data_IF_682537681769
#
_entry.id   IF_682537681769
#
_cell.length_a   1.000
_cell.length_b   1.000
_cell.length_c   1.000
_cell.angle_alpha   90.00
_cell.angle_beta   90.00
_cell.angle_gamma   90.00
#
_symmetry.space_group_name_H-M   'P 1'
#
loop_
_entity.id
_entity.type
_entity.pdbx_description
1 polymer ?
#
# COMPACT_ATOMS: atom_id res chain seq x y z
N UNK A 1 29.41 16.07 0.70
CA UNK A 1 29.33 15.62 -0.69
C UNK A 1 30.57 16.30 -1.66
N UNK A 2 30.88 16.34 -2.45
CA UNK A 2 31.38 17.37 -3.35
C UNK A 2 31.10 16.98 -4.66
N UNK A 3 30.56 17.83 -5.68
CA UNK A 3 30.35 17.89 -6.92
C UNK A 3 31.35 18.23 -7.91
N UNK A 4 31.87 17.65 -9.08
CA UNK A 4 32.70 18.39 -9.81
C UNK A 4 31.61 17.98 -11.35
N UNK A 5 31.60 19.58 -12.07
CA UNK A 5 30.87 19.18 -13.32
C UNK A 5 31.79 19.77 -14.55
N UNK A 6 32.02 18.95 -15.15
CA UNK A 6 32.81 18.66 -16.89
C UNK A 6 31.87 19.40 -17.54
N UNK A 7 31.79 20.57 -18.11
CA UNK A 7 30.80 21.45 -18.85
C UNK A 7 31.85 22.41 -19.94
N UNK A 8 30.95 22.70 -21.06
CA UNK A 8 31.34 24.40 -21.53
C UNK A 8 30.73 25.57 -20.88
N UNK A 9 29.39 25.62 -20.33
CA UNK A 9 29.29 26.24 -19.27
C UNK A 9 29.23 26.69 -17.87
N UNK A 10 30.42 26.96 -17.55
CA UNK A 10 30.64 26.56 -15.70
C UNK A 10 29.60 27.44 -15.31
N UNK A 11 29.45 28.95 -15.84
CA UNK A 11 28.71 30.02 -15.23
C UNK A 11 27.27 29.69 -14.94
N UNK A 12 27.17 28.83 -16.24
CA UNK A 12 25.13 28.41 -16.22
C UNK A 12 24.95 27.12 -14.71
N UNK A 13 26.25 26.80 -14.42
CA UNK A 13 26.19 25.40 -13.21
C UNK A 13 26.18 26.04 -12.13
N UNK A 14 27.18 27.26 -12.28
CA UNK A 14 27.55 28.00 -10.54
C UNK A 14 26.27 28.59 -10.48
N UNK A 15 25.43 29.52 -11.38
CA UNK A 15 24.36 30.16 -10.89
C UNK A 15 22.95 29.92 -10.57
N UNK A 16 23.13 28.21 -11.29
CA UNK A 16 22.07 27.27 -10.76
C UNK A 16 22.07 26.87 -9.27
N UNK A 17 23.25 26.83 -8.62
CA UNK A 17 23.51 26.33 -7.33
C UNK A 17 23.39 26.88 -6.36
N UNK A 18 24.33 28.36 -6.62
CA UNK A 18 24.41 29.31 -5.64
C UNK A 18 22.70 30.14 -5.20
N UNK A 19 22.17 29.53 -5.49
CA UNK A 19 20.66 29.75 -5.06
C UNK A 19 19.84 29.12 -3.55
N UNK A 20 18.68 29.40 -3.00
CA UNK A 20 17.78 28.97 -2.07
C UNK A 20 18.55 27.83 -1.35
N UNK A 21 18.22 26.70 -1.13
CA UNK A 21 18.82 25.68 -0.16
C UNK A 21 20.44 25.01 -0.38
N UNK A 22 20.22 24.68 -1.77
CA UNK A 22 21.43 24.60 -2.06
C UNK A 22 22.73 25.63 -2.18
N UNK A 23 22.48 26.99 -2.09
CA UNK A 23 23.47 28.03 -1.81
C UNK A 23 23.56 28.03 -0.30
N UNK A 24 22.44 27.84 0.25
CA UNK A 24 22.76 28.12 2.06
C UNK A 24 23.67 26.44 2.81
N UNK A 25 23.52 25.17 1.80
CA UNK A 25 24.07 23.95 1.78
C UNK A 25 25.72 24.30 1.58
N UNK A 26 26.16 25.23 0.56
CA UNK A 26 27.21 25.24 0.08
C UNK A 26 28.16 26.37 1.58
N UNK A 27 27.33 26.97 1.98
CA UNK A 27 27.89 28.33 2.68
C UNK A 27 28.32 27.67 4.04
N UNK A 28 27.61 26.50 4.09
CA UNK A 28 27.82 25.74 5.40
C UNK A 28 28.41 24.76 5.21
N UNK A 29 28.86 24.35 4.26
CA UNK A 29 29.81 23.22 3.54
C UNK A 29 29.80 22.27 3.92
N UNK A 30 28.01 21.53 3.48
CA UNK A 30 27.19 20.59 3.22
C UNK A 30 27.87 19.83 2.26
N UNK A 31 27.55 20.61 1.48
CA UNK A 31 27.47 20.12 -0.28
C UNK A 31 28.94 21.52 -0.82
N UNK A 32 29.52 20.73 -1.76
CA UNK A 32 30.39 21.55 -2.52
C UNK A 32 30.56 21.30 -4.17
N UNK A 33 30.45 22.36 -5.07
CA UNK A 33 30.74 22.57 -6.01
C UNK A 33 31.97 22.99 -6.89
N UNK A 34 32.60 21.82 -7.78
CA UNK A 34 33.61 22.50 -9.05
C UNK A 34 33.39 22.32 -10.04
N UNK A 35 33.38 23.27 -10.89
CA UNK A 35 32.87 23.17 -12.45
C UNK A 35 34.06 23.49 -13.25
N UNK A 36 34.38 22.48 -14.42
CA UNK A 36 35.79 22.37 -14.72
C UNK A 36 35.32 22.40 -16.16
N UNK A 37 36.06 23.47 -16.79
CA UNK A 37 35.83 23.98 -18.20
C UNK A 37 36.64 23.08 -18.95
N UNK A 38 35.66 22.12 -19.90
CA UNK A 38 36.49 21.52 -20.88
C UNK A 38 37.41 21.89 -21.82
N UNK A 39 36.89 22.96 -22.12
CA UNK A 39 37.76 23.95 -23.48
C UNK A 39 39.16 24.24 -22.71
N UNK A 40 39.55 24.42 -21.03
CA UNK A 40 40.69 24.46 -20.49
C UNK A 40 41.56 23.40 -20.85
N UNK A 41 41.42 22.62 -21.35
CA UNK A 41 41.92 21.07 -22.10
C UNK A 41 41.88 20.89 -23.33
N UNK A 42 41.38 21.83 -24.14
CA UNK A 42 41.85 21.91 -25.56
C UNK A 42 43.13 21.26 -26.38
N UNK A 43 44.11 21.95 -25.49
CA UNK A 43 45.50 21.80 -26.16
C UNK A 43 45.64 22.17 -27.29
N UNK A 44 45.21 23.26 -27.56
CA UNK A 44 45.21 24.53 -28.95
C UNK A 44 44.58 25.68 -28.88
N UNK A 45 45.46 26.61 -29.64
CA UNK A 45 45.39 28.06 -29.46
C UNK A 45 44.26 28.59 -29.30
N UNK A 46 43.17 27.97 -29.92
CA UNK A 46 41.72 28.39 -29.94
C UNK A 46 40.79 27.77 -29.31
N UNK A 47 40.51 27.28 -28.09
CA UNK A 47 40.22 25.97 -26.84
C UNK A 47 38.99 25.21 -28.43
N UNK A 48 39.08 25.09 -29.24
CA UNK A 48 38.64 24.28 -29.76
C UNK A 48 38.12 22.73 -29.29
N UNK A 49 37.10 22.33 -29.14
CA UNK A 49 36.90 21.11 -28.09
C UNK A 49 35.83 20.12 -29.07
N UNK A 50 35.30 20.85 -30.14
CA UNK A 50 34.75 19.62 -31.25
C UNK A 50 35.50 19.71 -32.30
N UNK A 51 34.83 18.57 -33.18
CA UNK A 51 34.94 18.07 -34.20
C UNK A 51 34.12 17.69 -35.33
N UNK A 52 34.10 17.51 -36.36
CA UNK A 52 32.89 16.47 -37.32
C UNK A 52 32.94 15.43 -37.07
N UNK A 53 31.90 14.61 -37.50
CA UNK A 53 31.83 12.80 -36.78
C UNK A 53 32.51 12.44 -38.40
N UNK A 54 33.21 11.16 -37.44
CA UNK A 54 33.05 10.58 -38.29
C UNK A 54 32.15 9.86 -39.31
N UNK A 55 32.43 9.19 -40.17
CA UNK A 55 31.25 8.82 -40.93
C UNK A 55 29.84 9.57 -41.83
N UNK A 56 30.50 11.32 -41.69
CA UNK A 56 29.27 12.25 -42.32
C UNK A 56 28.08 12.32 -41.07
N UNK A 57 27.18 13.25 -41.75
CA UNK A 57 26.23 14.12 -40.96
C UNK A 57 26.14 15.62 -40.77
N UNK A 58 25.08 15.99 -39.91
CA UNK A 58 25.38 17.38 -39.52
C UNK A 58 25.86 17.18 -38.05
N UNK A 59 26.39 18.62 -37.60
CA UNK A 59 26.69 18.54 -36.16
C UNK A 59 27.90 18.23 -35.95
N UNK A 60 28.09 18.60 -34.59
CA UNK A 60 29.56 18.60 -33.99
C UNK A 60 29.48 17.52 -33.03
N UNK A 61 30.65 16.52 -32.36
CA UNK A 61 31.23 15.72 -31.80
C UNK A 61 32.34 16.33 -30.49
N UNK A 62 32.19 16.52 -29.34
CA UNK A 62 33.30 16.65 -28.62
C UNK A 62 34.04 15.80 -28.32
N UNK A 63 35.44 16.21 -29.12
CA UNK A 63 36.73 15.54 -29.00
C UNK A 63 37.08 14.53 -27.59
N UNK A 64 37.61 13.54 -27.86
CA UNK A 64 38.28 12.76 -26.75
C UNK A 64 39.25 13.15 -25.62
N UNK A 65 40.06 14.17 -26.23
CA UNK A 65 41.46 13.94 -25.75
C UNK A 65 41.13 15.56 -24.38
N UNK A 66 40.41 16.26 -24.96
CA UNK A 66 39.69 17.70 -23.72
C UNK A 66 38.92 16.94 -22.68
N UNK A 67 38.03 15.80 -22.92
CA UNK A 67 37.40 15.42 -22.02
C UNK A 67 38.27 14.52 -21.28
N UNK A 68 38.60 13.91 -21.57
CA UNK A 68 39.93 12.77 -20.79
C UNK A 68 41.00 13.26 -20.22
N UNK A 69 41.33 14.60 -20.36
CA UNK A 69 42.72 15.26 -19.63
C UNK A 69 41.56 16.06 -18.40
N UNK A 70 40.09 16.75 -18.96
CA UNK A 70 39.53 17.26 -17.84
C UNK A 70 39.32 16.14 -16.83
N UNK A 71 38.83 15.25 -17.28
CA UNK A 71 38.48 13.75 -16.14
C UNK A 71 39.92 13.50 -14.95
N UNK A 72 40.89 13.38 -15.98
CA UNK A 72 41.99 13.10 -15.19
C UNK A 72 42.84 14.28 -14.28
N UNK A 73 42.12 15.45 -14.66
CA UNK A 73 42.43 16.42 -13.74
C UNK A 73 41.88 16.20 -12.31
N UNK A 74 40.57 16.21 -12.68
CA UNK A 74 39.66 15.72 -11.28
C UNK A 74 40.17 14.11 -10.48
N UNK A 75 40.78 13.21 -11.04
CA UNK A 75 41.22 11.91 -10.86
C UNK A 75 42.28 11.89 -9.79
N UNK A 76 43.13 13.04 -10.54
CA UNK A 76 44.06 13.28 -9.88
C UNK A 76 44.12 14.11 -8.37
N UNK A 77 42.84 14.87 -8.33
CA UNK A 77 42.65 16.04 -7.39
C UNK A 77 41.92 15.13 -6.15
N UNK A 78 41.12 13.80 -6.52
CA UNK A 78 40.59 13.17 -6.25
C UNK A 78 41.04 12.02 -5.45
N UNK A 79 42.50 11.75 -6.19
CA UNK A 79 43.22 10.94 -6.01
C UNK A 79 43.04 9.19 -5.89
N UNK A 80 41.34 8.92 -6.74
CA UNK A 80 40.70 7.72 -7.03
C UNK A 80 40.22 8.17 -8.23
N UNK A 81 39.93 7.01 -9.03
CA UNK A 81 38.94 6.85 -10.32
C UNK A 81 37.36 7.51 -9.47
N UNK A 82 36.87 8.29 -9.64
CA UNK A 82 35.73 9.06 -9.38
C UNK A 82 34.48 8.32 -10.26
N UNK A 83 33.51 8.35 -9.45
CA UNK A 83 32.01 7.83 -10.21
C UNK A 83 31.61 9.25 -11.44
N UNK A 84 31.78 9.12 -12.45
CA UNK A 84 31.73 9.65 -14.15
C UNK A 84 30.30 9.46 -14.50
N UNK A 85 29.08 10.31 -14.13
CA UNK A 85 27.95 10.00 -14.49
C UNK A 85 27.68 11.02 -15.71
N UNK A 86 27.13 10.65 -17.13
CA UNK A 86 26.97 11.35 -18.22
C UNK A 86 25.81 11.32 -18.34
N UNK A 87 25.30 12.63 -18.70
CA UNK A 87 24.16 12.66 -19.14
C UNK A 87 23.72 13.23 -20.68
N UNK A 88 22.78 11.59 -20.29
CA UNK A 88 22.56 11.72 -21.86
C UNK A 88 21.05 11.05 -21.90
N UNK A 89 20.16 11.06 -23.14
CA UNK A 89 19.22 10.44 -23.47
C UNK A 89 18.59 8.96 -23.10
N UNK A 90 20.09 8.36 -23.67
CA UNK A 90 20.32 6.83 -24.06
C UNK A 90 20.51 6.29 -22.70
N UNK A 91 20.34 7.06 -21.51
CA UNK A 91 20.84 6.58 -20.01
C UNK A 91 19.71 5.52 -19.72
N UNK A 92 19.64 4.97 -18.32
CA UNK A 92 18.70 4.63 -17.41
C UNK A 92 18.14 6.28 -16.97
N UNK A 93 16.60 6.08 -16.64
CA UNK A 93 15.87 7.19 -16.27
C UNK A 93 16.18 7.45 -15.12
N UNK A 94 16.37 8.25 -14.68
CA UNK A 94 16.41 8.57 -13.33
C UNK A 94 15.84 8.59 -12.26
N UNK A 95 15.24 8.28 -11.25
CA UNK A 95 14.49 7.99 -10.63
C UNK A 95 15.25 8.35 -9.06
N UNK A 96 14.07 8.12 -8.33
CA UNK A 96 14.29 8.27 -6.48
C UNK A 96 15.71 6.68 -6.15
N UNK A 97 15.47 5.85 -6.38
CA UNK A 97 16.81 5.14 -6.06
C UNK A 97 17.59 5.10 -6.67
N UNK A 98 17.84 6.30 -7.38
CA UNK A 98 19.04 6.47 -7.86
C UNK A 98 20.04 7.98 -7.12
N UNK A 99 18.99 8.57 -6.94
CA UNK A 99 18.93 9.89 -5.69
C UNK A 99 19.57 9.16 -4.14
N UNK A 100 18.90 8.49 -3.94
CA UNK A 100 19.34 7.64 -2.91
C UNK A 100 21.28 7.01 -3.20
N UNK A 101 20.99 6.41 -4.20
CA UNK A 101 22.36 5.79 -4.35
C UNK A 101 23.58 6.68 -4.56
N UNK A 102 23.46 7.85 -5.26
CA UNK A 102 24.36 8.74 -5.55
C UNK A 102 24.40 10.00 -4.29
N UNK A 103 23.70 9.94 -3.37
CA UNK A 103 23.65 10.79 -2.37
C UNK A 103 24.35 10.13 -1.20
N UNK A 104 24.89 8.81 -1.16
CA UNK A 104 25.86 8.03 -0.75
C UNK A 104 27.48 8.47 -1.06
N UNK A 105 27.93 8.57 -2.28
CA UNK A 105 29.21 8.75 -2.28
C UNK A 105 29.56 10.23 -1.80
N UNK A 106 30.82 10.38 -1.73
CA UNK A 106 31.04 11.51 -0.79
C UNK A 106 31.64 12.53 -1.54
N UNK A 107 31.65 11.90 -3.10
CA UNK A 107 31.91 13.00 -4.48
C UNK A 107 31.01 12.53 -5.87
N UNK A 108 30.89 12.87 -6.72
CA UNK A 108 30.41 12.80 -8.30
C UNK A 108 30.71 13.42 -8.99
N UNK A 109 31.43 13.10 -10.15
CA UNK A 109 31.52 13.44 -11.49
C UNK A 109 30.41 13.93 -12.34
N UNK A 110 29.73 15.49 -13.09
CA UNK A 110 28.94 15.34 -13.87
C UNK A 110 29.50 15.39 -15.21
N UNK A 111 29.40 14.98 -16.29
CA UNK A 111 29.87 14.98 -17.81
C UNK A 111 28.65 15.27 -18.90
N UNK A 112 28.71 16.84 -18.66
CA UNK A 112 27.99 17.33 -19.68
C UNK A 112 28.14 17.23 -20.97
N UNK A 113 27.14 16.42 -22.00
CA UNK A 113 27.33 16.44 -23.42
C UNK A 113 26.89 18.13 -23.88
N UNK A 114 27.42 18.01 -25.43
CA UNK A 114 26.89 19.22 -25.75
C UNK A 114 26.88 18.47 -27.41
N UNK A 115 26.24 19.45 -28.09
CA UNK A 115 25.87 19.15 -29.70
C UNK A 115 25.77 17.85 -30.20
N UNK A 116 26.07 17.14 -30.54
CA UNK A 116 25.30 15.50 -31.11
C UNK A 116 26.27 14.62 -30.20
N UNK A 117 26.81 15.06 -29.28
CA UNK A 117 27.60 14.12 -27.95
C UNK A 117 28.89 14.53 -28.47
N UNK A 118 29.57 13.01 -27.30
CA UNK A 118 31.12 13.54 -26.94
C UNK A 118 31.11 11.99 -27.53
N UNK A 119 32.98 11.91 -27.75
CA UNK A 119 33.42 10.65 -28.59
C UNK A 119 32.97 9.67 -27.73
N UNK A 120 32.61 8.58 -28.46
CA UNK A 120 32.28 7.35 -28.22
C UNK A 120 33.50 6.59 -26.41
N UNK A 121 34.76 7.29 -27.22
CA UNK A 121 35.87 6.24 -26.75
C UNK A 121 35.98 6.63 -25.49
N UNK A 122 35.64 8.10 -25.44
CA UNK A 122 36.15 8.89 -24.00
C UNK A 122 35.18 8.11 -22.77
N UNK A 123 33.91 8.12 -23.22
CA UNK A 123 32.88 7.71 -22.97
C UNK A 123 33.09 6.63 -22.10
N UNK A 124 33.65 5.35 -22.86
CA UNK A 124 33.81 4.01 -22.40
C UNK A 124 35.17 3.99 -21.31
N UNK A 125 36.45 5.18 -21.66
CA UNK A 125 37.37 4.87 -20.52
C UNK A 125 37.16 5.72 -19.31
N UNK A 126 36.24 6.69 -19.52
CA UNK A 126 35.51 7.67 -18.04
C UNK A 126 34.85 7.65 -17.77
N UNK A 127 33.03 7.14 -17.84
CA UNK A 127 32.13 7.17 -17.38
C UNK A 127 32.04 5.68 -17.22
N UNK A 128 30.77 5.83 -15.72
CA UNK A 128 30.81 4.74 -15.39
C UNK A 128 29.26 4.40 -15.13
N UNK A 129 28.31 5.64 -15.26
CA UNK A 129 26.75 5.54 -15.57
C UNK A 129 26.23 6.67 -16.62
N UNK A 130 25.09 6.18 -17.11
CA UNK A 130 24.65 7.15 -18.93
C UNK A 130 23.47 7.45 -18.03
N UNK A 131 22.94 8.40 -17.54
CA UNK A 131 21.65 8.69 -17.03
C UNK A 131 21.55 9.60 -17.84
N UNK A 132 20.08 9.61 -17.97
CA UNK A 132 18.55 10.34 -18.78
C UNK A 132 17.94 10.88 -17.40
N UNK A 133 17.37 12.43 -17.44
CA UNK A 133 16.22 13.06 -17.00
C UNK A 133 14.82 13.12 -17.32
N UNK A 134 14.42 12.32 -18.67
CA UNK A 134 13.74 11.77 -18.90
C UNK A 134 13.71 11.36 -20.32
N UNK A 135 12.30 11.28 -20.98
CA UNK A 135 12.27 11.07 -22.50
C UNK A 135 12.05 11.88 -23.60
N UNK A 136 12.85 13.11 -23.69
CA UNK A 136 13.29 14.41 -24.50
C UNK A 136 14.66 14.31 -24.65
N UNK A 137 14.35 15.25 -25.59
CA UNK A 137 16.17 16.19 -26.09
C UNK A 137 16.58 17.16 -25.48
N UNK A 138 17.68 17.65 -25.08
CA UNK A 138 17.97 18.83 -24.55
C UNK A 138 19.52 19.13 -25.54
N UNK A 139 19.43 20.36 -25.53
CA UNK A 139 20.81 21.27 -25.75
C UNK A 139 21.92 20.85 -25.15
N UNK A 140 21.85 20.14 -24.40
CA UNK A 140 23.27 19.99 -23.55
C UNK A 140 22.83 19.43 -22.09
N UNK A 141 23.82 18.98 -22.00
CA UNK A 141 23.84 18.00 -20.15
C UNK A 141 23.93 19.07 -18.92
N UNK A 142 23.91 20.28 -19.03
CA UNK A 142 24.28 20.88 -17.80
C UNK A 142 22.60 21.20 -16.85
N UNK A 143 21.20 21.34 -17.59
CA UNK A 143 20.58 21.54 -17.07
C UNK A 143 20.00 20.03 -16.26
N UNK A 144 20.51 19.08 -16.77
CA UNK A 144 20.01 17.52 -16.12
C UNK A 144 21.08 17.69 -15.09
N UNK A 145 21.94 18.14 -14.78
CA UNK A 145 23.06 18.19 -13.93
C UNK A 145 22.45 18.92 -12.66
N UNK A 146 21.79 20.23 -13.06
CA UNK A 146 21.50 20.76 -11.88
C UNK A 146 20.29 20.18 -11.80
N UNK A 147 19.37 19.01 -12.04
CA UNK A 147 18.46 18.36 -11.77
C UNK A 147 18.46 17.42 -10.83
N UNK A 148 19.88 16.95 -10.90
CA UNK A 148 20.26 15.29 -10.55
C UNK A 148 21.31 16.55 -9.76
N UNK A 149 21.30 17.27 -9.38
CA UNK A 149 22.44 17.53 -7.84
C UNK A 149 21.37 18.13 -6.84
N UNK A 150 20.34 18.83 -7.41
CA UNK A 150 19.83 19.19 -6.55
C UNK A 150 18.47 18.20 -5.46
N UNK A 151 18.12 17.38 -6.47
CA UNK A 151 17.42 16.66 -6.11
C UNK A 151 18.68 15.02 -5.03
N UNK A 152 19.73 15.27 -5.15
CA UNK A 152 20.91 13.89 -4.71
C UNK A 152 21.10 15.07 -3.31
N UNK A 153 21.56 16.60 -3.52
CA UNK A 153 21.81 17.24 -2.67
C UNK A 153 20.53 17.20 -0.95
N UNK A 154 19.13 17.08 -1.29
CA UNK A 154 17.83 17.18 -0.56
C UNK A 154 18.60 15.68 0.13
N UNK A 155 18.89 14.81 -0.02
CA UNK A 155 19.47 13.48 0.84
C UNK A 155 21.03 13.62 2.01
N UNK A 156 21.93 14.44 0.97
CA UNK A 156 22.48 14.62 2.13
C UNK A 156 22.42 15.35 3.53
N UNK A 157 22.77 14.68 4.42
CA UNK A 157 22.49 15.30 5.85
C UNK A 157 23.37 16.25 6.06
N UNK A 158 22.14 17.37 6.67
CA UNK A 158 21.83 18.45 7.12
C UNK A 158 21.74 19.74 6.57
N UNK A 159 21.41 19.18 5.15
CA UNK A 159 20.65 19.84 4.11
C UNK A 159 19.26 20.56 4.41
N UNK A 160 18.56 19.42 4.22
CA UNK A 160 16.76 19.84 5.02
C UNK A 160 17.41 19.58 6.38
N UNK A 161 16.81 20.82 6.66
CA UNK A 161 16.63 21.15 8.59
C UNK A 161 15.14 19.95 9.19
N UNK A 162 14.72 19.34 8.27
CA UNK A 162 13.86 18.48 9.18
C UNK A 162 13.66 17.29 8.39
N UNK A 163 14.13 15.97 9.13
CA UNK A 163 14.42 14.60 8.80
C UNK A 163 12.66 14.39 8.45
N UNK A 164 11.44 14.89 9.01
CA UNK A 164 10.14 14.55 8.64
C UNK A 164 9.81 15.10 7.48
N UNK A 165 10.33 15.81 6.96
CA UNK A 165 9.88 16.47 5.35
C UNK A 165 10.45 15.76 4.34
N UNK A 166 11.47 14.59 4.25
CA UNK A 166 12.07 14.16 3.06
C UNK A 166 11.18 12.66 3.66
N UNK A 167 10.35 12.54 4.62
CA UNK A 167 10.05 11.28 5.05
C UNK A 167 8.62 11.38 4.26
N UNK A 168 7.79 11.98 4.23
CA UNK A 168 6.22 12.42 3.41
C UNK A 168 6.46 12.85 2.17
N UNK A 169 7.28 12.98 1.11
CA UNK A 169 7.23 13.38 -0.30
C UNK A 169 6.96 11.99 -1.39
N UNK A 170 6.11 12.77 -2.45
CA UNK A 170 6.06 11.79 -3.52
C UNK A 170 7.18 11.10 -4.21
N UNK A 171 6.91 9.85 -4.39
CA UNK A 171 7.54 8.56 -4.82
C UNK A 171 8.28 8.10 -3.31
N UNK A 172 8.28 8.65 -2.27
CA UNK A 172 8.57 7.63 -1.26
C UNK A 172 7.39 6.37 -0.81
N UNK A 173 7.40 4.99 -0.34
CA UNK A 173 6.12 4.21 -0.83
C UNK A 173 5.37 4.34 -1.77
N UNK A 174 6.02 4.59 -2.94
CA UNK A 174 5.42 4.62 -4.22
C UNK A 174 4.11 5.35 -4.70
N UNK A 175 3.65 6.39 -3.95
CA UNK A 175 2.81 7.25 -3.86
C UNK A 175 3.27 8.53 -3.95
N UNK A 176 2.09 9.24 -4.56
CA UNK A 176 2.02 10.97 -4.82
C UNK A 176 1.88 11.43 -3.30
N UNK A 177 2.09 12.96 -3.32
CA UNK A 177 2.09 13.42 -1.72
C UNK A 177 0.31 13.72 -1.84
N UNK A 178 -0.06 13.97 -0.80
CA UNK A 178 -1.45 14.46 -0.49
C UNK A 178 -1.50 15.99 -0.68
N UNK A 179 -2.79 16.44 -1.10
CA UNK A 179 -2.78 17.50 -1.28
C UNK A 179 -2.42 18.46 -0.10
N UNK A 180 -1.88 19.80 -0.33
CA UNK A 180 -1.80 20.83 0.70
C UNK A 180 -2.66 22.04 0.83
N UNK A 181 -3.12 22.54 1.87
CA UNK A 181 -3.53 23.67 1.87
C UNK A 181 -3.04 24.63 2.95
N UNK A 182 -3.32 25.86 2.75
CA UNK A 182 -2.52 27.11 3.68
C UNK A 182 -3.27 27.97 3.72
N UNK A 183 -3.48 29.13 4.64
CA UNK A 183 -4.48 30.17 5.02
C UNK A 183 -4.48 31.06 3.59
N UNK A 184 -5.25 31.56 3.00
CA UNK A 184 -7.21 31.50 4.62
C UNK A 184 -7.68 30.58 4.21
N UNK A 185 -8.56 30.35 5.00
CA UNK A 185 -9.33 29.11 5.46
C UNK A 185 -10.57 29.17 4.18
N UNK A 186 -11.05 30.10 3.56
CA UNK A 186 -11.75 29.98 2.64
C UNK A 186 -11.30 30.99 1.19
N UNK A 187 -10.63 30.43 -0.08
CA UNK A 187 -10.77 30.82 -0.67
C UNK A 187 -11.74 30.75 -2.29
N UNK A 188 -12.03 31.84 -2.76
CA UNK A 188 -12.81 32.21 -3.61
C UNK A 188 -14.57 31.05 -3.35
N UNK A 189 -15.04 30.43 -2.14
CA UNK A 189 -16.00 29.85 -2.17
C UNK A 189 -15.61 28.41 -2.10
N UNK A 190 -14.20 28.34 -1.67
CA UNK A 190 -13.16 26.87 -1.87
C UNK A 190 -12.83 26.91 -0.04
N UNK A 191 -13.69 25.83 0.56
CA UNK A 191 -12.91 25.64 1.91
C UNK A 191 -11.80 24.60 2.30
N UNK A 192 -10.78 24.65 2.80
CA UNK A 192 -9.85 24.26 3.56
C UNK A 192 -10.83 22.92 4.04
N UNK A 193 -10.46 21.69 3.48
CA UNK A 193 -10.96 20.28 4.65
C UNK A 193 -11.24 20.42 5.90
N UNK A 194 -12.32 20.38 6.39
CA UNK A 194 -12.73 20.64 7.95
C UNK A 194 -11.49 19.70 8.94
N UNK A 195 -11.40 18.45 8.10
CA UNK A 195 -10.18 17.51 9.53
C UNK A 195 -8.96 18.61 9.10
N UNK A 196 -8.59 19.02 8.29
CA UNK A 196 -7.10 19.50 8.49
C UNK A 196 -7.13 21.04 9.67
N UNK A 197 -8.43 21.27 9.92
CA UNK A 197 -8.89 22.67 10.54
C UNK A 197 -9.36 21.87 12.34
N UNK A 198 -8.99 20.90 12.09
CA UNK A 198 -9.62 20.13 13.42
C UNK A 198 -8.30 19.96 14.66
N UNK A 199 -7.44 20.28 13.96
CA UNK A 199 -6.20 20.37 15.17
C UNK A 199 -5.71 18.54 15.57
N UNK A 200 -6.70 17.92 15.40
CA UNK A 200 -6.41 16.49 15.82
C UNK A 200 -5.31 15.69 14.55
N UNK A 201 -4.59 15.14 15.02
CA UNK A 201 -3.28 14.90 14.82
C UNK A 201 -3.47 13.55 14.18
N UNK A 202 -4.08 12.26 14.37
CA UNK A 202 -4.51 10.89 13.70
C UNK A 202 -5.65 11.05 12.48
N UNK A 203 -6.54 11.86 13.02
CA UNK A 203 -7.53 12.05 11.98
C UNK A 203 -6.66 12.94 10.65
N UNK A 204 -6.16 13.67 11.09
CA UNK A 204 -5.37 14.14 9.88
C UNK A 204 -4.15 13.16 9.29
N UNK A 205 -3.57 12.60 9.60
CA UNK A 205 -2.59 11.45 8.88
C UNK A 205 -3.54 10.85 8.20
N UNK A 206 -5.05 9.69 8.58
CA UNK A 206 -5.34 9.30 8.24
C UNK A 206 -5.92 9.61 6.90
N UNK A 207 -6.53 11.20 7.24
CA UNK A 207 -6.83 11.34 5.93
C UNK A 207 -5.91 11.94 4.87
N UNK A 208 -4.73 12.38 5.21
CA UNK A 208 -3.07 12.74 4.49
C UNK A 208 -3.14 11.15 3.30
N UNK A 209 -2.80 10.28 4.23
CA UNK A 209 -3.08 9.02 3.24
C UNK A 209 -4.04 8.31 2.85
N UNK A 210 -5.29 8.19 2.87
CA UNK A 210 -6.04 8.14 2.23
C UNK A 210 -6.32 9.27 0.76
N UNK A 211 -5.45 10.93 1.38
CA UNK A 211 -6.02 11.61 -0.17
C UNK A 211 -4.44 10.93 -1.09
N UNK A 212 -3.04 10.66 -0.70
CA UNK A 212 -1.93 10.31 -1.50
C UNK A 212 -2.54 9.12 -1.84
N UNK A 213 -2.93 7.89 -1.63
CA UNK A 213 -3.76 6.97 -1.92
C UNK A 213 -4.20 6.92 -3.54
N UNK A 214 -5.64 8.17 -3.15
CA UNK A 214 -6.29 8.56 -4.46
C UNK A 214 -6.01 9.45 -5.16
N UNK A 215 -4.89 10.16 -5.31
CA UNK A 215 -4.28 10.86 -5.99
C UNK A 215 -3.03 10.19 -6.41
N UNK A 216 -2.61 9.09 -6.18
CA UNK A 216 -1.74 8.65 -6.87
C UNK A 216 -2.15 7.42 -8.08
N UNK A 217 -3.78 6.68 -7.51
CA UNK A 217 -4.76 6.14 -8.19
C UNK A 217 -5.08 7.24 -9.42
N UNK A 218 -5.20 8.17 -9.77
CA UNK A 218 -6.25 9.21 -9.84
C UNK A 218 -5.12 10.09 -11.10
N UNK A 219 -3.46 9.55 -10.95
CA UNK A 219 -2.65 10.27 -11.88
C UNK A 219 -1.50 9.52 -12.40
N UNK A 220 -0.99 8.65 -11.42
CA UNK A 220 0.10 7.39 -11.68
C UNK A 220 -0.35 6.65 -11.11
N UNK A 221 -1.19 5.93 -11.81
CA UNK A 221 -2.09 4.55 -11.36
C UNK A 221 -0.99 3.56 -11.45
N UNK A 222 0.37 3.54 -12.50
CA UNK A 222 1.30 3.01 -12.49
C UNK A 222 2.14 2.80 -10.98
N UNK A 223 2.55 3.55 -10.58
CA UNK A 223 3.37 3.36 -9.13
C UNK A 223 2.22 2.69 -8.21
N UNK A 224 1.12 2.15 -7.97
CA UNK A 224 0.24 1.31 -7.23
C UNK A 224 0.39 0.03 -7.93
N UNK A 225 1.23 -0.18 -9.21
CA UNK A 225 1.09 -1.77 -9.90
C UNK A 225 1.88 -3.00 -9.75
N UNK A 226 2.80 -2.27 -8.44
CA UNK A 226 3.25 -3.35 -7.66
C UNK A 226 2.72 -3.71 -6.13
N UNK A 227 1.42 -3.19 -5.60
CA UNK A 227 0.39 -3.36 -4.34
C UNK A 227 0.19 -4.47 -4.66
N UNK A 228 -0.47 -5.20 -3.67
CA UNK A 228 -1.22 -6.23 -3.25
C UNK A 228 -2.91 -5.84 -3.67
N UNK A 229 -3.63 -6.50 -4.50
CA UNK A 229 -5.28 -6.42 -4.48
C UNK A 229 -5.56 -7.11 -3.56
N UNK A 230 -6.64 -6.92 -2.75
CA UNK A 230 -7.59 -7.37 -1.37
C UNK A 230 -8.85 -8.05 -1.90
N UNK A 231 -8.16 -9.12 -1.45
CA UNK A 231 -9.44 -10.56 -1.94
C UNK A 231 -10.16 -10.37 -0.76
N UNK A 232 -11.64 -9.04 -0.34
CA UNK A 232 -12.26 -9.47 0.71
C UNK A 232 -13.29 -10.58 0.04
N UNK A 233 -12.91 -11.77 0.74
CA UNK A 233 -14.20 -13.10 1.16
C UNK A 233 -14.72 -13.09 2.65
N UNK A 234 -16.06 -12.88 2.36
CA UNK A 234 -16.99 -12.56 3.67
C UNK A 234 -18.01 -13.16 3.48
N UNK A 235 -18.56 -13.74 5.13
CA UNK A 235 -19.57 -14.52 5.49
C UNK A 235 -20.07 -13.58 6.46
N UNK A 236 -21.11 -13.15 6.68
CA UNK A 236 -21.48 -12.11 7.76
C UNK A 236 -22.90 -11.92 7.95
N UNK A 237 -24.06 -12.83 8.06
CA UNK A 237 -25.65 -12.48 7.91
C UNK A 237 -25.85 -11.65 8.98
N UNK A 238 -24.91 -10.92 9.88
CA UNK A 238 -25.41 -9.83 10.84
C UNK A 238 -24.47 -8.57 10.81
N UNK A 239 -23.97 -8.58 9.50
CA UNK A 239 -23.33 -7.72 9.05
C UNK A 239 -21.55 -6.94 10.09
N UNK A 240 -22.13 -7.76 11.29
CA UNK A 240 -21.30 -7.68 12.48
C UNK A 240 -19.41 -7.80 11.76
N UNK A 241 -19.04 -8.98 11.22
CA UNK A 241 -17.92 -9.06 10.62
C UNK A 241 -17.43 -8.11 9.40
N UNK A 242 -18.72 -7.88 8.58
CA UNK A 242 -18.35 -6.94 7.69
C UNK A 242 -17.95 -5.95 7.92
N UNK A 243 -18.63 -5.46 8.76
CA UNK A 243 -17.86 -3.83 9.27
C UNK A 243 -16.29 -4.11 9.57
N UNK A 244 -16.37 -5.25 10.49
CA UNK A 244 -14.34 -4.68 11.13
C UNK A 244 -13.62 -5.38 9.29
N UNK A 245 -13.92 -5.89 8.33
CA UNK A 245 -13.50 -5.83 6.93
C UNK A 245 -13.23 -4.78 6.41
N UNK A 246 -14.54 -3.99 6.31
CA UNK A 246 -14.84 -2.81 5.83
C UNK A 246 -13.38 -1.65 6.40
N UNK A 247 -13.61 -1.72 7.78
CA UNK A 247 -12.22 -0.80 8.11
C UNK A 247 -11.06 -1.38 8.30
N UNK A 248 -11.18 -2.73 7.76
CA UNK A 248 -9.12 -3.47 7.47
C UNK A 248 -8.85 -2.64 6.03
N UNK A 249 -10.33 -2.64 5.03
CA UNK A 249 -10.01 -2.75 3.47
C UNK A 249 -9.85 -1.31 3.42
N UNK A 250 -10.43 -0.35 4.31
CA UNK A 250 -9.62 1.28 4.42
C UNK A 250 -8.38 1.40 4.95
N UNK A 251 -8.40 0.72 6.24
CA UNK A 251 -6.48 1.53 6.39
C UNK A 251 -5.38 0.07 5.57
N UNK A 252 -6.29 -0.70 4.91
CA UNK A 252 -5.47 -1.55 3.98
C UNK A 252 -5.10 -0.54 2.58
N UNK A 253 -5.85 0.38 2.37
CA UNK A 253 -5.51 1.14 1.26
C UNK A 253 -5.75 1.44 -0.26
N UNK A 254 -6.10 -0.13 -0.73
CA UNK A 254 -6.16 -1.21 -2.01
C UNK A 254 -7.28 -1.19 -2.67
N UNK A 255 -7.40 -1.70 -3.43
CA UNK A 255 -8.60 -1.84 -4.60
C UNK A 255 -9.13 -2.80 -3.92
N UNK A 256 -10.17 -3.14 -3.88
CA UNK A 256 -10.93 -4.79 -2.81
C UNK A 256 -11.65 -5.21 -3.93
N UNK A 257 -11.54 -6.32 -4.09
CA UNK A 257 -12.46 -7.02 -4.62
C UNK A 257 -13.48 -8.26 -3.64
N UNK A 258 -14.69 -7.85 -3.43
CA UNK A 258 -15.86 -8.51 -2.26
C UNK A 258 -16.18 -9.46 -2.87
N UNK A 259 -16.45 -10.59 -2.16
CA UNK A 259 -16.92 -11.58 -2.38
C UNK A 259 -18.12 -11.94 -1.12
N UNK A 260 -18.93 -12.05 -1.14
CA UNK A 260 -20.26 -12.03 -0.15
C UNK A 260 -20.76 -13.44 -0.21
N UNK A 261 -19.85 -13.93 1.00
CA UNK A 261 -20.45 -15.53 0.74
C UNK A 261 -21.66 -15.76 1.92
N UNK A 262 -21.98 -14.63 2.23
CA UNK A 262 -23.68 -14.84 2.27
C UNK A 262 -24.50 -15.77 1.13
N UNK A 263 -24.32 -15.16 -0.06
CA UNK A 263 -25.08 -15.55 -1.07
C UNK A 263 -24.50 -17.13 -1.63
N UNK A 264 -25.08 -17.94 -2.05
CA UNK A 264 -25.12 -19.80 -2.22
C UNK A 264 -24.18 -18.98 -3.87
N UNK A 265 -24.82 -18.36 -4.40
CA UNK A 265 -24.49 -18.33 -5.87
C UNK A 265 -22.94 -17.82 -6.00
N UNK A 266 -22.52 -17.12 -4.99
CA UNK A 266 -21.10 -16.42 -5.11
C UNK A 266 -20.27 -17.62 -4.31
N UNK A 267 -20.45 -19.01 -3.31
CA UNK A 267 -19.81 -19.59 -3.05
C UNK A 267 -19.58 -20.99 -3.92
N UNK A 268 -20.51 -20.97 -5.06
CA UNK A 268 -20.38 -21.96 -6.11
C UNK A 268 -19.53 -21.30 -7.18
N UNK A 269 -19.37 -20.25 -7.50
CA UNK A 269 -18.36 -19.29 -8.45
C UNK A 269 -17.11 -20.05 -8.02
N UNK A 270 -16.06 -20.58 -8.48
CA UNK A 270 -14.40 -20.41 -8.56
C UNK A 270 -14.07 -19.08 -8.61
N UNK A 271 -13.26 -19.21 -7.68
CA UNK A 271 -12.39 -17.59 -7.59
C UNK A 271 -11.22 -17.71 -7.60
N UNK A 272 -10.31 -17.84 -8.80
CA UNK A 272 -8.79 -17.98 -8.73
C UNK A 272 -7.94 -16.42 -8.57
N UNK A 273 -7.52 -16.36 -7.20
CA UNK A 273 -6.34 -15.10 -7.33
C UNK A 273 -5.30 -15.02 -8.67
N UNK A 274 -5.00 -14.06 -8.40
CA UNK A 274 -3.85 -13.35 -9.34
C UNK A 274 -2.94 -13.80 -8.52
N UNK A 275 -1.28 -13.41 -9.10
CA UNK A 275 -0.38 -13.55 -8.21
C UNK A 275 0.08 -12.90 -6.94
N UNK A 276 -0.68 -11.54 -7.81
CA UNK A 276 -0.49 -10.10 -6.50
C UNK A 276 -1.79 -9.77 -6.11
N UNK A 277 -2.43 -11.07 -6.07
CA UNK A 277 -3.67 -11.09 -5.02
C UNK A 277 -3.56 -11.05 -3.06
N UNK A 278 -3.99 -10.97 -2.54
CA UNK A 278 -3.89 -10.80 -0.53
C UNK A 278 -5.21 -11.37 -0.74
N UNK A 279 -6.02 -12.55 0.34
CA UNK A 279 -7.10 -13.02 0.49
C UNK A 279 -7.05 -12.38 1.94
N UNK A 280 -8.35 -11.50 1.95
CA UNK A 280 -8.95 -11.61 3.56
C UNK A 280 -10.17 -12.27 3.71
N UNK A 281 -9.90 -13.24 4.09
CA UNK A 281 -10.77 -14.37 4.79
C UNK A 281 -11.41 -14.07 6.17
N UNK A 282 -12.90 -13.91 6.01
CA UNK A 282 -13.57 -13.17 7.36
C UNK A 282 -14.62 -14.38 7.55
N UNK A 283 -14.97 -14.40 8.66
CA UNK A 283 -16.42 -15.00 9.37
C UNK A 283 -16.73 -14.86 10.80
N UNK A 284 -18.05 -14.96 11.11
CA UNK A 284 -18.20 -15.16 12.56
C UNK A 284 -18.38 -16.56 13.24
N UNK A 285 -17.99 -16.59 14.25
CA UNK A 285 -17.61 -17.94 15.10
C UNK A 285 -19.12 -18.65 15.56
N UNK A 286 -19.15 -19.97 15.29
CA UNK A 286 -19.94 -20.68 15.56
C UNK A 286 -19.37 -21.72 16.75
N UNK A 287 -20.17 -21.65 18.07
CA UNK A 287 -20.00 -22.81 18.94
C UNK A 287 -18.12 -22.80 18.78
N UNK A 288 -17.77 -21.82 18.53
CA UNK A 288 -15.98 -21.93 18.49
C UNK A 288 -15.20 -22.24 17.28
N UNK A 289 -16.28 -22.70 16.74
CA UNK A 289 -15.85 -23.53 14.84
C UNK A 289 -16.25 -22.05 13.84
N UNK A 290 -15.40 -22.34 12.47
CA UNK A 290 -16.26 -22.67 11.62
C UNK A 290 -17.57 -22.41 11.54
N UNK A 291 -18.55 -21.55 10.83
CA UNK A 291 -19.96 -21.70 10.56
C UNK A 291 -20.14 -23.15 9.57
N UNK A 292 -21.43 -24.39 9.45
CA UNK A 292 -21.52 -25.64 9.21
C UNK A 292 -22.11 -25.30 8.69
N UNK A 293 -21.34 -23.98 6.85
CA UNK A 293 -22.49 -23.79 5.92
C UNK A 293 -21.51 -24.23 4.68
N UNK A 294 -22.31 -25.19 3.82
CA UNK A 294 -21.67 -25.52 2.83
C UNK A 294 -21.33 -24.62 1.59
N UNK A 295 -19.90 -25.41 0.95
CA UNK A 295 -19.26 -24.74 0.15
C UNK A 295 -18.41 -23.28 0.74
N UNK A 296 -18.59 -23.07 1.88
CA UNK A 296 -18.26 -21.73 2.49
C UNK A 296 -16.28 -21.65 2.16
N UNK A 297 -16.12 -20.97 1.88
CA UNK A 297 -14.67 -20.57 1.46
C UNK A 297 -14.39 -22.06 0.42
N UNK A 298 -15.00 -22.59 -0.13
CA UNK A 298 -14.27 -23.71 -1.07
C UNK A 298 -14.08 -23.39 -2.36
N UNK A 299 -14.49 -22.54 -2.63
CA UNK A 299 -14.44 -21.71 -4.20
C UNK A 299 -13.25 -20.82 -4.45
N UNK A 300 -12.33 -21.06 -3.53
CA UNK A 300 -11.27 -19.93 -3.16
C UNK A 300 -10.30 -20.74 -3.99
N UNK A 301 -9.13 -20.56 -4.79
CA UNK A 301 -8.15 -20.91 -5.85
C UNK A 301 -6.78 -19.83 -5.06
N UNK A 302 -5.74 -20.08 -4.53
CA UNK A 302 -5.02 -19.74 -4.51
C UNK A 302 -3.29 -20.03 -5.22
N UNK A 303 -2.35 -19.65 -5.90
CA UNK A 303 -1.45 -20.31 -6.10
C UNK A 303 -0.50 -19.77 -5.20
N UNK A 304 0.27 -19.93 -3.93
CA UNK A 304 0.81 -19.44 -2.89
C UNK A 304 0.51 -17.89 -2.29
N UNK A 305 -0.83 -17.56 -2.69
CA UNK A 305 -1.05 -15.94 -2.21
C UNK A 305 -1.45 -15.94 -1.06
N UNK A 306 -0.69 -14.91 0.17
CA UNK A 306 -0.62 -14.89 1.56
C UNK A 306 -2.05 -14.41 1.66
N UNK A 307 -2.84 -15.11 2.60
CA UNK A 307 -3.91 -14.46 3.45
C UNK A 307 -3.64 -14.32 4.77
N UNK A 308 -5.14 -13.39 4.95
CA UNK A 308 -5.19 -12.94 6.18
C UNK A 308 -6.47 -13.24 6.73
N UNK A 309 -6.71 -13.82 7.80
CA UNK A 309 -7.51 -14.03 8.85
C UNK A 309 -8.79 -13.48 9.80
N UNK A 310 -9.74 -13.37 9.56
CA UNK A 310 -10.59 -12.23 11.05
C UNK A 310 -11.47 -13.31 11.03
N UNK A 311 -12.39 -13.51 12.54
CA UNK A 311 -13.10 -13.63 12.64
C UNK A 311 -13.65 -13.14 13.76
N UNK A 312 -15.05 -12.98 13.66
CA UNK A 312 -15.96 -11.88 14.23
C UNK A 312 -16.66 -12.83 15.58
N UNK A 313 -16.29 -12.50 16.41
CA UNK A 313 -16.94 -13.29 17.64
C UNK A 313 -17.77 -12.56 18.75
N UNK A 314 -18.53 -12.96 19.53
CA UNK A 314 -19.07 -12.40 20.36
C UNK A 314 -19.17 -12.80 21.76
N UNK A 315 -17.66 -12.51 22.10
CA UNK A 315 -17.31 -12.70 23.40
C UNK A 315 -17.10 -13.90 24.06
N UNK A 316 -16.96 -15.15 23.50
CA UNK A 316 -16.84 -16.38 23.32
C UNK A 316 -15.46 -17.01 23.20
N UNK A 317 -15.14 -18.44 23.47
CA UNK A 317 -14.00 -19.29 22.94
C UNK A 317 -14.50 -19.61 21.38
N UNK A 318 -13.17 -18.66 20.56
CA UNK A 318 -13.32 -18.80 19.21
C UNK A 318 -11.97 -19.80 18.58
N UNK A 319 -11.57 -20.55 19.57
CA UNK A 319 -10.05 -20.84 19.12
C UNK A 319 -10.12 -22.08 17.81
N UNK A 320 -10.90 -22.82 17.99
CA UNK A 320 -10.56 -24.08 16.91
C UNK A 320 -11.10 -22.85 14.71
N UNK A 321 -11.88 -21.95 15.05
CA UNK A 321 -12.15 -21.22 14.22
C UNK A 321 -11.21 -21.21 13.24
N UNK A 322 -10.18 -20.18 13.40
CA UNK A 322 -8.73 -19.61 13.10
C UNK A 322 -8.39 -20.55 12.24
N UNK A 323 -7.96 -22.00 13.22
CA UNK A 323 -7.25 -23.03 12.49
C UNK A 323 -8.06 -23.69 11.54
N UNK A 324 -9.32 -23.94 11.80
CA UNK A 324 -9.98 -24.65 10.51
C UNK A 324 -9.64 -23.89 9.68
N UNK A 325 -10.63 -22.69 9.22
CA UNK A 325 -10.33 -21.61 8.42
C UNK A 325 -8.45 -21.83 7.18
N UNK A 326 -7.85 -21.55 8.37
CA UNK A 326 -6.19 -21.37 7.90
C UNK A 326 -6.02 -22.81 7.20
N UNK A 327 -6.95 -24.11 7.90
CA UNK A 327 -6.36 -25.40 7.09
C UNK A 327 -7.00 -25.67 5.85
N UNK A 328 -8.06 -25.11 5.83
CA UNK A 328 -8.93 -25.37 4.21
C UNK A 328 -8.50 -24.37 3.73
N UNK A 329 -8.01 -23.14 3.75
CA UNK A 329 -7.21 -22.44 2.59
C UNK A 329 -6.06 -22.85 2.30
N UNK A 330 -5.07 -23.18 3.66
CA UNK A 330 -3.84 -23.93 2.97
C UNK A 330 -4.12 -25.58 2.02
N UNK A 331 -5.13 -25.98 1.96
CA UNK A 331 -5.49 -26.85 1.06
C UNK A 331 -5.56 -26.02 -0.28
N UNK A 332 -5.92 -24.96 0.02
CA UNK A 332 -6.50 -24.01 -1.70
C UNK A 332 -5.14 -23.62 -2.37
N UNK A 333 -4.07 -23.21 -1.79
CA UNK A 333 -2.87 -23.14 -2.18
C UNK A 333 -2.39 -21.44 -1.58
N UNK A 334 -3.56 -21.16 -0.25
CA UNK A 334 -3.29 -19.90 0.54
C UNK A 334 -2.19 -20.50 1.45
N UNK A 335 -1.90 -18.55 1.71
CA UNK A 335 -0.23 -19.32 3.07
C UNK A 335 -0.61 -17.95 4.19
N UNK A 336 -1.36 -18.16 5.39
CA UNK A 336 -1.36 -17.49 6.26
C UNK A 336 -0.69 -16.68 7.02
N UNK A 337 -0.39 -15.46 6.73
CA UNK A 337 0.31 -14.13 7.45
C UNK A 337 0.18 -13.34 8.36
N UNK A 338 -1.15 -13.46 9.02
CA UNK A 338 -1.75 -13.21 9.84
C UNK A 338 -3.30 -13.12 9.98
N UNK A 339 -3.68 -13.33 11.73
CA UNK A 339 -5.36 -13.21 11.83
C UNK A 339 -5.60 -12.71 12.88
N UNK A 340 -6.91 -11.97 13.01
CA UNK A 340 -7.11 -10.84 13.70
C UNK A 340 -8.43 -11.88 14.85
N UNK A 341 -8.58 -11.90 15.84
CA UNK A 341 -10.15 -11.45 16.00
C UNK A 341 -10.57 -9.91 16.95
N UNK A 342 -11.90 -10.05 16.27
CA UNK A 342 -13.08 -8.62 16.53
C UNK A 342 -14.05 -8.81 17.35
N UNK A 343 -14.97 -8.39 17.89
CA UNK A 343 -15.74 -8.31 18.89
C UNK A 343 -16.69 -7.60 18.24
N UNK A 344 -17.83 -8.52 17.92
CA UNK A 344 -19.56 -8.11 16.97
C UNK A 344 -20.51 -8.79 17.80
N UNK A 345 -21.48 -7.60 17.80
CA UNK A 345 -22.72 -7.66 18.47
C UNK A 345 -22.85 -9.44 18.86
N UNK A 346 -22.99 -9.78 19.98
CA UNK A 346 -23.76 -11.32 19.55
C UNK A 346 -25.29 -11.44 19.42
N UNK A 347 -25.60 -12.39 18.91
CA UNK A 347 -27.09 -12.36 18.30
C UNK A 347 -28.08 -12.66 18.83
N UNK A 348 -27.49 -13.44 20.33
CA UNK A 348 -28.73 -14.07 20.72
C UNK A 348 -28.70 -13.26 22.49
N UNK A 349 -27.28 -12.57 22.97
CA UNK A 349 -27.42 -12.12 23.65
C UNK A 349 -26.27 -10.33 23.76
N UNK A 350 -27.33 -9.20 22.93
CA UNK A 350 -26.38 -8.58 22.58
C UNK A 350 -25.85 -7.49 23.89
N UNK A 351 -25.99 -7.68 25.12
CA UNK A 351 -25.54 -7.28 26.39
C UNK A 351 -24.11 -7.82 26.50
N UNK A 352 -23.46 -8.91 26.23
CA UNK A 352 -22.52 -9.55 26.19
C UNK A 352 -21.82 -8.28 25.61
N UNK A 353 -21.78 -7.73 24.99
CA UNK A 353 -21.25 -7.01 23.68
C UNK A 353 -21.72 -5.50 23.18
N UNK A 354 -22.21 -5.08 24.45
CA UNK A 354 -22.60 -3.83 24.84
C UNK A 354 -21.72 -2.56 24.07
N UNK A 355 -22.27 -2.03 23.32
CA UNK A 355 -20.86 -0.57 22.59
C UNK A 355 -20.05 -1.22 21.52
N UNK A 356 -20.03 -2.57 21.31
CA UNK A 356 -18.46 -3.43 20.50
C UNK A 356 -19.27 -3.92 18.86
N UNK A 357 -18.94 -3.20 17.99
CA UNK A 357 -17.12 -2.63 17.75
C UNK A 357 -17.19 -1.24 18.20
N UNK A 358 -16.11 -1.17 18.77
CA UNK A 358 -16.06 0.48 19.85
C UNK A 358 -14.58 0.84 18.46
N UNK A 359 -14.58 2.13 18.58
CA UNK A 359 -13.22 2.65 18.50
C UNK A 359 -11.85 2.32 18.91
N UNK A 360 -11.93 1.52 19.89
CA UNK A 360 -10.53 0.57 20.22
C UNK A 360 -10.61 -0.49 19.26
N UNK A 361 -11.72 -1.68 19.39
CA UNK A 361 -11.38 -2.52 18.05
C UNK A 361 -11.24 -1.79 16.84
N UNK A 362 -11.72 -0.75 16.03
CA UNK A 362 -11.12 -0.23 15.04
C UNK A 362 -9.78 0.21 15.23
N UNK A 363 -9.05 0.72 16.34
CA UNK A 363 -7.98 1.03 15.96
C UNK A 363 -6.95 0.03 16.25
N UNK A 364 -7.65 -1.18 17.02
CA UNK A 364 -6.94 -2.83 16.56
C UNK A 364 -7.04 -3.11 14.87
N UNK A 365 -7.90 -3.11 14.45
CA UNK A 365 -7.86 -3.49 13.03
C UNK A 365 -7.28 -2.37 11.94
N UNK A 366 -7.14 -1.27 12.43
CA UNK A 366 -5.97 -0.57 11.58
C UNK A 366 -4.60 -0.64 11.56
N UNK A 367 -3.88 -0.74 13.43
CA UNK A 367 -3.19 -1.51 13.82
C UNK A 367 -2.58 -2.79 12.27
N UNK A 368 -3.59 -4.08 13.09
CA UNK A 368 -3.49 -5.44 11.97
C UNK A 368 -3.36 -4.88 10.70
N UNK A 369 -3.92 -4.04 10.00
CA UNK A 369 -4.09 -3.90 8.77
C UNK A 369 -2.52 -3.51 8.34
N UNK A 370 -1.74 -2.46 9.19
CA UNK A 370 -0.55 -2.27 8.67
C UNK A 370 0.40 -3.24 8.98
N UNK A 371 0.45 -4.11 9.80
CA UNK A 371 1.52 -5.52 10.19
C UNK A 371 1.23 -6.05 9.20
N UNK A 372 -0.12 -6.20 8.26
CA UNK A 372 -0.65 -7.01 7.37
C UNK A 372 0.51 -6.68 6.35
N UNK A 373 0.70 -5.25 5.78
CA UNK A 373 1.73 -4.91 5.16
C UNK A 373 2.81 -4.91 5.09
N UNK A 374 3.29 -4.39 6.23
CA UNK A 374 4.46 -5.12 7.11
C UNK A 374 5.37 -6.64 6.51
N UNK A 375 4.10 -7.16 6.78
CA UNK A 375 4.52 -8.43 6.81
C UNK A 375 4.52 -9.19 4.88
N UNK A 376 4.10 -8.68 4.52
CA UNK A 376 4.00 -8.36 2.53
C UNK A 376 5.09 -7.74 2.25
N UNK A 377 5.81 -6.91 2.78
CA UNK A 377 6.82 -5.95 1.97
C UNK A 377 8.38 -6.95 2.80
N UNK A 378 8.03 -7.76 3.83
CA UNK A 378 9.19 -8.81 4.15
C UNK A 378 9.57 -9.28 3.24
N UNK A 379 11.45 -9.82 3.29
CA UNK A 379 11.68 -10.43 2.04
C UNK A 379 11.53 -12.01 2.70
N UNK A 380 10.98 -12.04 3.63
CA UNK A 380 10.60 -13.91 4.08
C UNK A 380 9.41 -13.68 4.59
N UNK A 381 8.62 -14.36 3.96
CA UNK A 381 7.18 -14.54 4.87
C UNK A 381 7.46 -15.56 5.44
N UNK A 382 6.80 -14.76 7.09
CA UNK A 382 6.83 -16.12 7.55
C UNK A 382 5.58 -16.36 8.43
N UNK A 383 5.33 -17.72 8.73
CA UNK A 383 3.76 -18.42 9.23
C UNK A 383 3.59 -18.14 10.19
N UNK A 384 2.55 -17.64 10.66
CA UNK A 384 1.69 -17.37 11.99
C UNK A 384 0.93 -18.48 12.38
N UNK A 385 1.15 -18.94 13.96
CA UNK A 385 0.93 -20.02 14.74
C UNK A 385 0.02 -19.19 15.42
N UNK A 386 -1.21 -19.93 14.68
CA UNK A 386 -2.69 -20.09 15.57
C UNK A 386 -3.08 -20.79 16.26
N UNK A 387 -4.28 -20.04 17.44
CA UNK A 387 -4.71 -21.27 18.11
C UNK A 387 -5.88 -22.57 17.47
N UNK A 388 -6.49 -23.63 18.89
CA UNK A 388 -7.24 -24.08 18.44
C UNK A 388 -6.74 -25.67 17.75
N UNK A 389 -8.18 -26.24 17.19
CA UNK A 389 -7.92 -27.88 16.28
C UNK A 389 -8.07 -27.26 14.83
N UNK A 390 -7.63 -27.56 13.94
CA UNK A 390 -8.14 -27.46 12.64
C UNK A 390 -9.01 -28.24 12.62
N UNK A 391 -9.03 -29.25 13.07
CA UNK A 391 -10.36 -30.59 12.34
C UNK A 391 -10.70 -30.84 14.06
N UNK A 392 -11.29 -29.98 14.54
CA UNK A 392 -12.24 -30.73 15.92
C UNK A 392 -13.68 -31.45 15.35
N UNK A 393 -14.33 -32.02 16.84
CA UNK A 393 -15.39 -32.39 16.31
C UNK A 393 -16.47 -31.36 15.97
N UNK A 394 -17.68 -31.91 15.18
CA UNK A 394 -18.73 -30.91 15.23
C UNK A 394 -19.58 -30.56 16.14
N UNK A 395 -19.58 -29.31 16.69
CA UNK A 395 -20.57 -28.23 17.36
C UNK A 395 -21.81 -28.75 17.04
N UNK A 396 -23.06 -29.41 17.76
CA UNK A 396 -24.17 -28.85 16.75
C UNK A 396 -24.50 -27.12 17.80
N UNK A 397 -24.91 -26.35 16.82
CA UNK A 397 -25.74 -25.14 17.78
C UNK A 397 -26.77 -25.75 18.85
N UNK A 398 -27.26 -24.59 19.68
CA UNK A 398 -28.27 -24.95 20.36
C UNK A 398 -29.13 -24.46 19.45
N UNK A 399 -30.45 -24.62 18.93
CA UNK A 399 -31.43 -24.47 18.37
C UNK A 399 -32.12 -23.49 19.35
N UNK A 400 -32.92 -22.13 18.33
CA UNK A 400 -33.61 -21.57 19.17
C UNK A 400 -34.86 -21.49 18.55
N UNK A 401 -36.09 -21.44 19.30
CA UNK A 401 -37.27 -21.79 18.99
C UNK A 401 -38.02 -20.44 17.87
N UNK A 402 -38.06 -20.27 16.73
CA UNK A 402 -37.80 -19.73 15.51
C UNK A 402 -39.62 -19.40 15.64
N UNK A 403 -40.07 -18.21 15.12
CA UNK A 403 -41.57 -18.11 14.75
C UNK A 403 -42.05 -17.24 13.60
N UNK A 404 -43.04 -17.04 12.97
CA UNK A 404 -43.52 -16.75 11.97
C UNK A 404 -44.73 -16.25 12.24
N UNK A 405 -45.54 -15.44 12.63
CA UNK A 405 -46.36 -14.47 12.47
C UNK A 405 -47.23 -14.23 10.82
N UNK A 406 -48.00 -14.78 10.71
CA UNK A 406 -48.48 -15.15 9.55
C UNK A 406 -49.38 -13.48 9.10
N UNK A 407 -50.16 -13.13 10.18
CA UNK A 407 -50.48 -12.19 10.29
C UNK A 407 -49.99 -10.74 9.96
N UNK A 408 -48.60 -10.74 10.38
CA UNK A 408 -47.93 -9.63 9.94
C UNK A 408 -46.88 -10.08 8.46
N UNK A 409 -47.21 -11.14 8.13
CA UNK A 409 -45.94 -11.53 7.32
C UNK A 409 -46.68 -10.98 5.71
N UNK A 410 -46.27 -10.49 4.85
CA UNK A 410 -46.41 -9.34 3.60
C UNK A 410 -46.14 -10.50 2.43
N UNK A 411 -45.67 -11.86 2.90
CA UNK A 411 -45.31 -12.97 2.07
C UNK A 411 -44.44 -12.65 0.66
N UNK A 412 -43.52 -11.43 1.35
CA UNK A 412 -42.40 -11.07 0.24
C UNK A 412 -41.70 -12.00 0.07
N UNK A 413 -41.45 -12.90 0.22
CA UNK A 413 -40.22 -14.04 -0.11
C UNK A 413 -38.80 -13.66 0.30
N UNK A 414 -38.46 -12.05 1.13
CA UNK A 414 -36.71 -11.64 1.66
C UNK A 414 -36.38 -12.88 2.37
N UNK A 415 -36.71 -12.70 3.32
CA UNK A 415 -36.48 -13.91 4.15
C UNK A 415 -35.89 -15.05 3.77
N UNK A 416 -36.27 -15.79 2.67
CA UNK A 416 -36.00 -17.02 2.29
C UNK A 416 -34.85 -16.97 1.26
N UNK A 417 -35.35 -15.46 0.19
CA UNK A 417 -33.94 -15.04 -0.54
C UNK A 417 -32.84 -14.61 -0.21
N UNK A 418 -32.99 -14.39 1.10
CA UNK A 418 -31.62 -13.39 1.98
C UNK A 418 -31.05 -14.58 2.67
N UNK A 419 -31.43 -16.03 2.65
CA UNK A 419 -31.44 -17.07 3.38
C UNK A 419 -29.72 -17.86 3.22
N UNK A 420 -28.62 -17.19 3.68
CA UNK A 420 -27.44 -18.24 3.34
C UNK A 420 -27.32 -19.46 3.73
N UNK A 421 -28.68 -20.08 3.87
CA UNK A 421 -28.13 -21.70 3.77
C UNK A 421 -29.02 -22.08 3.13
N UNK A 422 -30.48 -21.22 2.33
CA UNK A 422 -31.28 -22.10 1.66
C UNK A 422 -32.59 -22.89 2.45
N UNK A 423 -32.22 -22.26 4.20
CA UNK A 423 -32.63 -23.66 4.93
C UNK A 423 -34.72 -22.78 5.03
N UNK A 424 -35.28 -22.16 4.35
CA UNK A 424 -36.36 -21.21 4.25
C UNK A 424 -37.20 -21.74 3.13
N UNK A 425 -38.00 -22.62 2.72
CA UNK A 425 -38.93 -22.17 1.45
C UNK A 425 -39.41 -21.31 1.20
N UNK A 426 -39.33 -21.17 -0.29
CA UNK A 426 -40.11 -19.69 -1.00
C UNK A 426 -41.21 -19.59 -0.95
N UNK A 427 -42.09 -20.69 -0.69
CA UNK A 427 -43.38 -20.36 -1.41
C UNK A 427 -44.33 -20.50 0.43
N UNK A 428 -43.70 -21.53 0.94
CA UNK A 428 -44.25 -21.66 2.17
C UNK A 428 -43.74 -20.71 3.31
N UNK A 429 -42.58 -20.33 3.55
CA UNK A 429 -41.53 -19.56 4.18
C UNK A 429 -41.33 -20.67 5.34
N UNK A 430 -41.64 -21.93 5.25
CA UNK A 430 -41.06 -22.89 6.21
C UNK A 430 -39.65 -23.03 6.73
N UNK A 431 -39.13 -23.26 7.38
CA UNK A 431 -37.67 -23.02 8.02
C UNK A 431 -37.83 -24.72 8.38
N UNK A 432 -36.58 -25.30 7.16
CA UNK A 432 -35.75 -26.29 7.68
C UNK A 432 -34.52 -26.27 8.65
N UNK A 433 -35.54 -27.01 9.29
CA UNK A 433 -34.27 -26.99 11.16
C UNK A 433 -32.61 -27.62 10.84
N UNK A 434 -32.83 -28.81 9.65
CA UNK A 434 -31.97 -29.35 9.32
C UNK A 434 -30.39 -28.79 8.46
N UNK A 435 -31.09 -27.30 7.83
CA UNK A 435 -30.08 -26.56 7.01
C UNK A 435 -30.05 -25.34 7.88
N UNK A 436 -30.78 -24.54 8.60
CA UNK A 436 -30.59 -23.93 9.37
C UNK A 436 -29.26 -23.68 10.10
N UNK A 437 -28.36 -22.27 10.05
CA UNK A 437 -27.48 -22.54 11.13
C UNK A 437 -27.84 -21.91 12.51
N UNK A 438 -28.97 -21.20 12.07
CA UNK A 438 -29.67 -20.01 13.29
C UNK A 438 -29.09 -18.69 13.21
N UNK A 439 -28.45 -18.08 12.25
CA UNK A 439 -27.74 -17.26 12.03
C UNK A 439 -28.72 -15.75 12.62
N UNK A 440 -30.08 -16.24 12.48
CA UNK A 440 -31.51 -14.96 12.41
C UNK A 440 -31.45 -13.91 11.47
N UNK A 441 -30.81 -14.29 10.25
CA UNK A 441 -31.16 -13.40 9.07
C UNK A 441 -32.22 -13.01 8.76
N UNK A 442 -33.18 -14.05 8.50
CA UNK A 442 -34.14 -13.78 8.40
C UNK A 442 -35.28 -13.29 8.89
N UNK A 443 -34.81 -12.81 10.45
CA UNK A 443 -35.44 -12.18 11.31
C UNK A 443 -35.12 -10.86 10.91
N UNK A 444 -33.98 -10.86 10.95
CA UNK A 444 -32.92 -9.18 10.54
C UNK A 444 -33.78 -8.64 9.12
N UNK A 445 -33.54 -9.39 8.59
CA UNK A 445 -34.22 -8.89 7.21
C UNK A 445 -35.60 -8.74 6.91
N UNK A 446 -36.62 -9.12 7.50
CA UNK A 446 -38.11 -8.69 7.49
C UNK A 446 -38.25 -7.67 7.79
N UNK A 447 -39.02 -6.92 6.88
CA UNK A 447 -39.39 -5.88 7.07
C UNK A 447 -40.59 -5.45 7.62
N UNK A 448 -41.35 -6.77 7.93
CA UNK A 448 -42.50 -6.22 8.79
C UNK A 448 -42.44 -6.59 10.08
N UNK A 449 -40.94 -7.60 10.65
CA UNK A 449 -41.08 -7.53 11.52
C UNK A 449 -41.83 -9.34 11.91
N UNK A 450 -42.21 -9.92 10.96
CA UNK A 450 -43.39 -11.40 11.28
C UNK A 450 -42.33 -12.34 11.61
N UNK A 451 -41.19 -12.58 11.89
CA UNK A 451 -40.03 -13.46 12.31
C UNK A 451 -39.51 -13.02 13.38
N UNK A 452 -39.55 -14.02 14.15
CA UNK A 452 -38.77 -13.62 15.86
C UNK A 452 -38.09 -14.91 16.18
N UNK A 453 -37.77 -15.01 17.00
CA UNK A 453 -36.91 -16.01 17.94
C UNK A 453 -37.37 -15.57 19.25
N UNK A 454 -37.37 -17.25 20.22
CA UNK A 454 -37.06 -16.99 21.47
C UNK A 454 -35.66 -17.24 21.79
N UNK A 455 -34.35 -16.70 21.91
CA UNK A 455 -33.12 -16.78 22.87
C UNK A 455 -33.48 -16.58 24.24
N UNK A 456 -34.17 -16.74 24.72
CA UNK A 456 -33.81 -16.16 26.47
C UNK A 456 -33.10 -17.04 27.65
N UNK A 457 -33.23 -18.50 27.21
CA UNK A 457 -32.37 -19.75 27.65
C UNK A 457 -30.83 -19.39 27.10
N UNK A 458 -30.78 -19.45 26.04
CA UNK A 458 -29.19 -19.01 25.70
C UNK A 458 -28.73 -17.78 25.95
N UNK A 459 -29.45 -16.68 26.41
CA UNK A 459 -29.14 -15.19 26.65
C UNK A 459 -28.75 -15.58 27.80
N UNK A 460 -29.63 -15.88 29.21
CA UNK A 460 -29.43 -16.13 30.49
C UNK A 460 -28.34 -16.70 30.57
N UNK A 461 -27.98 -17.70 30.25
CA UNK A 461 -27.06 -18.78 30.04
C UNK A 461 -25.55 -17.94 29.51
N UNK A 462 -25.12 -17.42 28.61
CA UNK A 462 -24.07 -16.44 27.96
C UNK A 462 -24.16 -15.57 28.77
N UNK A 463 -24.80 -14.61 29.41
CA UNK A 463 -24.63 -13.36 30.17
C UNK A 463 -24.30 -13.99 31.25
N UNK A 464 -24.22 -15.18 31.94
CA UNK A 464 -23.65 -15.60 33.06
C UNK A 464 -22.30 -16.08 33.07
N UNK A 465 -22.17 -16.55 31.68
CA UNK A 465 -20.73 -17.37 31.73
C UNK A 465 -19.90 -16.32 30.52
N UNK A 466 -19.82 -15.35 29.90
CA UNK A 466 -19.34 -14.27 29.20
C UNK A 466 -19.47 -12.90 29.71
N UNK A 467 -19.91 -12.73 30.74
CA UNK A 467 -20.32 -10.98 31.30
C UNK A 467 -19.07 -10.10 30.96
N UNK A 468 -17.74 -11.04 31.14
CA UNK A 468 -16.17 -10.37 31.21
C UNK A 468 -15.86 -10.07 29.77
N UNK A 469 -15.56 -8.64 28.81
CA UNK A 469 -15.27 -8.17 27.88
C UNK A 469 -13.90 -8.71 28.02
N UNK A 470 -13.88 -8.99 26.37
CA UNK A 470 -12.55 -9.84 25.62
C UNK A 470 -11.62 -8.67 25.12
N UNK A 471 -11.05 -8.74 24.42
CA UNK A 471 -9.69 -7.67 23.78
C UNK A 471 -9.84 -8.15 22.45
N UNK A 472 -9.64 -7.46 21.51
CA UNK A 472 -9.29 -8.09 20.48
C UNK A 472 -7.85 -8.89 19.94
N UNK A 473 -7.60 -9.89 19.53
CA UNK A 473 -6.28 -10.20 19.69
C UNK A 473 -5.67 -10.37 18.30
N UNK A 474 -4.71 -10.17 17.93
CA UNK A 474 -3.70 -10.62 16.68
C UNK A 474 -2.61 -11.53 17.09
N UNK A 475 -2.37 -12.06 16.01
CA UNK A 475 -1.32 -13.20 15.40
C UNK A 475 -0.68 -13.12 14.60
#
# INVERSE_FOLDING_TARGET
MKYYVMTLFPEMIQRGMDNSILGKAMEKGLIELETVNIRDYAGNRYGKVDDYPYGGGAGMVLQPEPVYQAFEAIRKKVGRRPRTIYLTPQGRPFCQELVEEFAREPELVFLCGHYEGIDERVLEETVTDYVSIGDYVLTGGELPAMVMMDAISRFVPGVLSNQESAQFESFQDNLLEYPHYTRPAVWRGKEVPQVLLSGAHDPVETWRAAQSVRRTRERRPDLLAGRYRLVAAVFSPTEGTSQAVRWFAEAFGQEVLWLDLNRPEVRRQEVVLEERDVLLAASPVYAGQLPPVEGLFQNLRGQGNPCVLLAGYGNRHYDDMLAQLAYRLKKQGFFCIGAMTVIVPHIFAPKITEGRPSQEDRRAVEEFAQLIWERLEAPKRRRVKLPGNACPAPKAARPVKKELDRARCLDCGICAEECPVEALDRDTLDCDESLCISCMRCARVCPANARSFDAAPVERMLTEKCGIPRKPEIF
#
